data_IF_264692729640
#
_entry.id   IF_264692729640
#
_cell.length_a   1.000
_cell.length_b   1.000
_cell.length_c   1.000
_cell.angle_alpha   90.00
_cell.angle_beta   90.00
_cell.angle_gamma   90.00
#
_symmetry.space_group_name_H-M   'P 1'
#
loop_
_entity.id
_entity.type
_entity.pdbx_description
1 polymer ?
#
# COMPACT_ATOMS: atom_id res chain seq x y z
N UNK A 1 72.86 -44.43 -20.01
CA UNK A 1 71.66 -44.21 -18.63
C UNK A 1 71.38 -42.72 -18.94
N UNK A 2 70.03 -42.53 -19.24
CA UNK A 2 69.44 -41.00 -19.50
C UNK A 2 68.65 -40.18 -18.49
N UNK A 3 68.02 -39.32 -18.13
CA UNK A 3 67.60 -38.85 -17.14
C UNK A 3 66.08 -38.90 -17.51
N UNK A 4 65.66 -39.13 -16.84
CA UNK A 4 63.93 -39.08 -16.74
C UNK A 4 63.31 -37.95 -16.96
N UNK A 5 62.37 -37.75 -17.57
CA UNK A 5 61.50 -36.58 -18.10
C UNK A 5 60.66 -36.47 -17.11
N UNK A 6 60.38 -35.46 -16.35
CA UNK A 6 58.66 -35.02 -15.73
C UNK A 6 57.99 -34.34 -16.09
N UNK A 7 56.84 -34.83 -16.41
CA UNK A 7 56.02 -34.01 -17.14
C UNK A 7 55.27 -33.40 -15.72
N UNK A 8 55.16 -32.25 -16.26
CA UNK A 8 54.31 -30.82 -15.28
C UNK A 8 53.40 -30.79 -16.20
N UNK A 9 52.17 -31.18 -15.05
CA UNK A 9 50.49 -31.50 -15.25
C UNK A 9 50.46 -30.02 -15.04
N UNK A 10 49.98 -29.03 -15.87
CA UNK A 10 49.68 -27.53 -15.73
C UNK A 10 47.95 -27.42 -15.45
N UNK A 11 47.55 -27.87 -14.51
CA UNK A 11 46.53 -27.48 -14.13
C UNK A 11 45.51 -26.24 -14.72
N UNK A 12 45.17 -26.10 -15.55
CA UNK A 12 44.05 -24.39 -15.79
C UNK A 12 43.06 -24.36 -14.96
N UNK A 13 42.95 -23.60 -13.65
CA UNK A 13 41.43 -23.57 -13.33
C UNK A 13 41.07 -22.37 -14.59
N UNK A 14 40.17 -23.02 -14.84
CA UNK A 14 39.40 -21.95 -15.48
C UNK A 14 38.24 -21.32 -14.41
N UNK A 15 38.29 -20.08 -14.41
CA UNK A 15 37.81 -19.54 -13.80
C UNK A 15 36.91 -18.90 -14.34
N UNK A 16 35.39 -19.33 -14.16
CA UNK A 16 34.27 -18.98 -14.38
C UNK A 16 33.45 -17.29 -13.60
N UNK A 17 34.07 -16.32 -14.40
CA UNK A 17 33.26 -15.41 -13.96
C UNK A 17 31.40 -15.16 -14.73
N UNK A 18 30.93 -15.30 -13.27
CA UNK A 18 29.60 -15.27 -13.14
C UNK A 18 29.24 -13.63 -13.11
N UNK A 19 29.14 -13.49 -14.93
CA UNK A 19 28.71 -11.62 -14.97
C UNK A 19 27.28 -12.20 -14.32
N UNK A 20 27.60 -11.30 -13.26
CA UNK A 20 25.59 -11.31 -12.91
C UNK A 20 25.01 -9.99 -13.62
N UNK A 21 24.61 -9.94 -14.91
CA UNK A 21 23.68 -9.13 -15.23
C UNK A 21 22.81 -7.98 -14.16
N UNK A 22 23.73 -7.08 -13.87
CA UNK A 22 22.84 -6.11 -13.09
C UNK A 22 21.60 -5.65 -13.95
N UNK A 23 20.62 -5.85 -13.40
CA UNK A 23 19.47 -5.10 -13.66
C UNK A 23 19.67 -3.62 -13.13
N UNK A 24 19.53 -2.39 -14.97
CA UNK A 24 19.92 -1.76 -14.51
C UNK A 24 18.64 -0.88 -13.64
N UNK A 25 19.26 0.16 -12.96
CA UNK A 25 18.65 1.19 -11.80
C UNK A 25 17.38 1.28 -12.36
N UNK A 26 16.02 1.36 -11.94
CA UNK A 26 15.31 2.45 -12.81
C UNK A 26 15.99 4.52 -12.61
N UNK A 27 15.34 4.90 -13.47
CA UNK A 27 15.44 6.61 -13.44
C UNK A 27 14.96 6.91 -12.13
N UNK A 28 15.19 8.10 -11.28
CA UNK A 28 14.75 8.46 -10.15
C UNK A 28 14.49 7.63 -8.89
N UNK A 29 14.78 6.33 -9.11
CA UNK A 29 14.97 5.78 -8.22
C UNK A 29 16.09 5.26 -7.08
N UNK A 30 16.31 5.26 -5.39
CA UNK A 30 17.93 4.50 -4.84
C UNK A 30 17.53 3.39 -5.34
N UNK A 31 19.10 2.67 -5.11
CA UNK A 31 18.80 1.17 -5.01
C UNK A 31 17.78 0.79 -3.85
N UNK A 32 17.62 -0.64 -4.18
CA UNK A 32 16.67 -1.19 -3.24
C UNK A 32 17.42 -1.57 -2.14
N UNK A 33 16.68 -0.68 -1.10
CA UNK A 33 17.42 -1.98 0.19
C UNK A 33 17.36 -3.19 0.16
N UNK A 34 18.31 -3.89 0.69
CA UNK A 34 18.45 -5.21 1.02
C UNK A 34 19.29 -5.48 2.32
N UNK A 35 18.28 -5.65 3.05
CA UNK A 35 18.90 -6.48 4.52
C UNK A 35 19.89 -7.27 4.37
N UNK A 36 21.16 -7.06 5.19
CA UNK A 36 22.27 -8.29 5.60
C UNK A 36 21.55 -9.96 5.45
N UNK A 37 20.73 -9.75 6.65
CA UNK A 37 20.03 -11.00 7.23
C UNK A 37 18.86 -11.52 6.19
N UNK A 38 18.60 -10.81 4.93
CA UNK A 38 17.60 -11.54 4.04
C UNK A 38 18.16 -10.62 2.60
N UNK A 39 19.29 -11.61 2.15
CA UNK A 39 20.13 -11.01 0.53
C UNK A 39 18.74 -11.51 -0.33
N UNK A 40 19.07 -10.92 -1.57
CA UNK A 40 18.20 -11.22 -2.28
C UNK A 40 18.91 -12.63 -3.18
N UNK A 41 17.82 -13.51 -3.89
CA UNK A 41 18.04 -14.55 -4.31
C UNK A 41 17.20 -14.78 -5.57
N UNK A 42 16.93 -15.37 -6.70
CA UNK A 42 16.26 -15.76 -7.76
C UNK A 42 15.00 -16.60 -6.93
N UNK A 43 15.83 -17.78 -5.99
CA UNK A 43 15.19 -18.51 -5.68
C UNK A 43 14.29 -17.93 -4.10
N UNK A 44 14.91 -17.52 -3.52
CA UNK A 44 13.93 -16.60 -2.44
C UNK A 44 12.44 -15.74 -2.99
N UNK A 45 12.81 -15.00 -4.08
CA UNK A 45 12.17 -14.26 -5.15
C UNK A 45 10.38 -14.93 -5.48
N UNK A 46 10.82 -16.36 -6.22
CA UNK A 46 10.02 -17.51 -7.03
C UNK A 46 9.37 -17.51 -5.56
N UNK A 47 9.91 -18.04 -4.50
CA UNK A 47 9.07 -18.82 -3.49
C UNK A 47 8.59 -17.70 -3.02
N UNK A 48 8.79 -16.37 -2.86
CA UNK A 48 7.90 -15.28 -2.38
C UNK A 48 6.81 -15.05 -2.87
N UNK A 49 6.97 -14.63 -4.31
CA UNK A 49 5.88 -14.81 -5.48
C UNK A 49 4.73 -15.89 -5.28
N UNK A 50 5.30 -17.37 -5.18
CA UNK A 50 4.34 -18.06 -4.79
C UNK A 50 3.41 -18.11 -3.62
N UNK A 51 4.09 -18.05 -2.25
CA UNK A 51 3.71 -17.40 -1.05
C UNK A 51 2.70 -16.79 -1.05
N UNK A 52 3.16 -15.64 -1.75
CA UNK A 52 2.32 -14.07 -1.77
C UNK A 52 0.94 -14.18 -2.58
N UNK A 53 1.08 -15.34 -3.65
CA UNK A 53 0.11 -15.64 -4.24
C UNK A 53 -1.04 -16.51 -3.68
N UNK A 54 -0.87 -17.61 -2.24
CA UNK A 54 -1.25 -18.73 -2.06
C UNK A 54 -2.47 -18.53 -0.65
N UNK A 55 -3.50 -19.37 -1.58
CA UNK A 55 -5.22 -18.46 -0.86
C UNK A 55 -4.87 -19.90 0.09
N UNK A 56 -4.37 -20.60 0.49
CA UNK A 56 -4.47 -21.68 2.01
C UNK A 56 -3.91 -21.16 2.39
N UNK A 57 -3.36 -20.17 2.93
CA UNK A 57 -2.82 -18.99 3.78
C UNK A 57 -3.85 -18.17 4.50
N UNK A 58 -5.08 -18.53 4.23
CA UNK A 58 -6.25 -17.45 4.84
C UNK A 58 -7.17 -18.98 5.51
N UNK A 59 -8.20 -18.76 6.32
CA UNK A 59 -8.93 -19.78 7.34
C UNK A 59 -10.22 -20.31 6.19
N UNK A 60 -10.32 -19.73 5.15
CA UNK A 60 -11.27 -20.01 4.00
C UNK A 60 -10.81 -20.37 2.94
N UNK A 61 -9.02 -20.42 2.76
CA UNK A 61 -8.40 -20.76 1.79
C UNK A 61 -8.94 -19.91 -0.02
N UNK A 62 -9.36 -18.60 0.76
CA UNK A 62 -10.13 -17.76 -0.72
C UNK A 62 -9.55 -16.67 -0.60
N UNK A 63 -8.73 -16.37 0.29
CA UNK A 63 -8.00 -15.25 0.23
C UNK A 63 -6.24 -15.04 0.11
N UNK A 64 -5.57 -14.50 -0.46
CA UNK A 64 -3.89 -14.33 -0.04
C UNK A 64 -3.60 -13.03 -0.16
N UNK A 65 -2.37 -12.60 -0.02
CA UNK A 65 -1.64 -11.19 -0.61
C UNK A 65 -2.23 -10.49 -1.92
N UNK A 66 -2.49 -11.46 -2.62
CA UNK A 66 -2.86 -11.22 -4.29
C UNK A 66 -3.99 -11.20 -4.53
N UNK A 67 -5.00 -11.26 -3.40
CA UNK A 67 -6.49 -10.54 -3.34
C UNK A 67 -6.50 -9.55 -2.78
N UNK A 68 -6.10 -8.46 -2.13
CA UNK A 68 -5.75 -7.14 -1.64
C UNK A 68 -4.91 -6.47 -2.30
N UNK A 69 -3.32 -6.89 -2.83
CA UNK A 69 -2.28 -6.36 -4.01
C UNK A 69 -2.71 -6.94 -5.18
N UNK A 70 -3.33 -7.15 -5.66
CA UNK A 70 -3.52 -7.16 -7.35
C UNK A 70 -2.59 -6.74 -8.39
N UNK A 71 -2.14 -7.77 -8.84
CA UNK A 71 -0.37 -7.45 -9.65
C UNK A 71 -1.54 -6.47 -11.14
N UNK A 72 -2.59 -6.81 -11.49
CA UNK A 72 -3.35 -5.94 -12.44
C UNK A 72 -4.01 -5.02 -12.41
N UNK A 73 -3.82 -4.28 -10.75
CA UNK A 73 -4.77 -3.05 -10.50
C UNK A 73 -3.44 -2.37 -9.43
N UNK A 74 -2.07 -2.26 -10.15
CA UNK A 74 -1.43 -1.72 -9.71
C UNK A 74 -0.83 -2.05 -7.98
N UNK A 75 -1.08 -3.26 -7.88
CA UNK A 75 -0.93 -4.21 -6.48
C UNK A 75 -1.63 -3.21 -5.64
N UNK A 76 -3.15 -2.89 -5.93
CA UNK A 76 -4.25 -2.74 -4.56
C UNK A 76 -5.38 -3.37 -4.84
N UNK A 77 -6.35 -3.33 -4.68
CA UNK A 77 -7.56 -3.44 -4.92
C UNK A 77 -8.79 -2.59 -5.22
N UNK A 78 -8.38 -1.76 -5.73
CA UNK A 78 -8.60 -0.65 -6.66
C UNK A 78 -10.24 -1.62 -7.47
N UNK A 79 -11.43 -1.22 -7.62
CA UNK A 79 -11.67 0.67 -6.92
C UNK A 79 -12.35 0.24 -5.24
N UNK A 80 -12.28 -0.17 -4.74
CA UNK A 80 -12.71 -0.87 -2.74
C UNK A 80 -12.04 0.43 -2.39
N UNK A 81 -12.92 0.86 -1.51
CA UNK A 81 -12.32 1.66 -0.53
C UNK A 81 -11.48 1.13 0.91
N UNK A 82 -12.21 0.09 0.92
CA UNK A 82 -11.37 -0.93 2.17
C UNK A 82 -11.30 -2.19 1.67
N UNK A 83 -10.54 -2.88 1.82
CA UNK A 83 -10.05 -4.57 1.41
C UNK A 83 -11.11 -4.97 1.89
N UNK A 84 -11.60 -6.37 1.22
CA UNK A 84 -12.34 -7.23 1.81
C UNK A 84 -11.87 -8.66 2.05
N UNK A 85 -11.71 -9.13 3.10
CA UNK A 85 -11.26 -10.25 3.51
C UNK A 85 -12.04 -11.06 3.08
N UNK A 86 -11.59 -12.37 4.67
CA UNK A 86 -12.28 -13.60 4.16
C UNK A 86 -14.03 -13.27 5.16
N UNK A 87 -14.55 -14.35 4.44
CA UNK A 87 -16.41 -13.96 4.08
C UNK A 87 -16.80 -12.64 4.26
N UNK A 88 -15.91 -12.05 3.48
CA UNK A 88 -15.99 -10.31 3.10
C UNK A 88 -16.33 -9.67 4.17
N UNK A 89 -15.82 -9.87 4.88
CA UNK A 89 -15.20 -8.90 6.15
C UNK A 89 -14.67 -7.74 5.42
N UNK A 90 -14.89 -6.75 5.85
CA UNK A 90 -13.88 -5.18 5.49
C UNK A 90 -13.22 -4.78 6.64
N UNK A 91 -11.70 -4.46 6.52
CA UNK A 91 -11.37 -3.31 7.56
C UNK A 91 -11.73 -1.96 6.98
N UNK A 92 -10.69 -1.24 8.48
CA UNK A 92 -11.14 -0.06 8.37
C UNK A 92 -10.21 0.59 7.17
N UNK A 93 -9.07 0.22 6.80
CA UNK A 93 -7.66 0.73 5.86
C UNK A 93 -8.16 0.40 4.54
N UNK A 94 -7.62 1.60 3.47
CA UNK A 94 -7.80 0.95 2.01
C UNK A 94 -6.44 0.59 2.12
N UNK A 95 -6.55 -0.56 0.83
CA UNK A 95 -4.77 -1.27 0.45
C UNK A 95 -3.45 -0.08 -0.40
N UNK A 96 -2.90 0.05 0.50
CA UNK A 96 -1.99 0.61 0.34
C UNK A 96 -0.88 0.01 -0.92
N UNK A 97 -0.79 0.57 -2.26
CA UNK A 97 0.39 -0.35 -3.63
C UNK A 97 1.06 -0.80 -2.52
N UNK A 98 1.48 -2.24 -3.13
CA UNK A 98 3.00 -2.65 -2.92
C UNK A 98 4.35 -2.18 -3.95
N UNK A 99 4.08 -1.73 -5.27
CA UNK A 99 4.59 -0.51 -6.02
C UNK A 99 5.63 0.39 -5.25
N UNK A 100 6.61 0.18 -4.93
CA UNK A 100 7.86 0.77 -4.50
C UNK A 100 7.79 0.73 -2.53
N UNK A 101 7.07 -0.47 -2.09
CA UNK A 101 6.98 -0.66 -0.68
C UNK A 101 8.41 -0.76 -0.02
N UNK A 102 9.28 -1.32 -0.91
CA UNK A 102 10.79 -1.56 -0.14
C UNK A 102 11.43 -0.15 0.00
N UNK A 103 11.08 0.95 -0.43
CA UNK A 103 11.66 2.25 0.21
C UNK A 103 11.08 2.85 1.59
N UNK A 104 10.06 2.10 2.19
CA UNK A 104 9.23 2.93 3.42
C UNK A 104 10.31 2.31 4.68
N UNK A 105 10.33 3.07 5.43
CA UNK A 105 11.38 2.99 6.75
C UNK A 105 10.11 1.85 7.66
N UNK A 106 8.96 2.16 7.49
CA UNK A 106 7.76 1.44 8.61
C UNK A 106 6.30 1.08 7.80
N UNK A 107 5.58 0.35 8.26
CA UNK A 107 5.19 -0.44 7.38
C UNK A 107 3.68 0.11 7.91
N UNK A 108 1.96 -0.35 7.23
CA UNK A 108 1.03 0.10 7.72
C UNK A 108 0.62 1.77 7.46
N UNK A 109 -0.28 2.16 7.60
CA UNK A 109 -0.43 3.71 7.15
C UNK A 109 -0.05 4.10 8.59
N UNK A 110 -0.46 3.39 9.89
CA UNK A 110 0.56 4.09 11.05
C UNK A 110 2.14 3.60 11.79
N UNK A 111 2.10 2.94 10.61
CA UNK A 111 3.76 2.55 11.09
C UNK A 111 4.08 1.48 12.25
N UNK A 112 2.85 0.50 12.68
CA UNK A 112 2.97 -0.33 13.53
C UNK A 112 4.03 -1.43 13.27
N UNK A 113 4.53 -1.67 12.02
CA UNK A 113 5.44 -3.00 11.36
C UNK A 113 6.33 -2.33 11.03
N UNK A 114 7.81 -2.88 11.52
CA UNK A 114 9.17 -2.46 11.24
C UNK A 114 9.83 -2.37 9.90
N UNK A 115 9.19 -3.63 9.06
CA UNK A 115 10.01 -3.97 7.90
C UNK A 115 9.19 -4.86 7.30
N UNK A 116 9.26 -4.66 6.06
CA UNK A 116 8.88 -5.60 5.23
C UNK A 116 8.61 -7.21 5.51
N UNK A 117 9.45 -7.81 6.41
CA UNK A 117 9.36 -8.85 6.86
C UNK A 117 8.34 -9.16 7.70
N UNK A 118 8.54 -8.46 9.01
CA UNK A 118 7.68 -8.05 9.87
C UNK A 118 6.12 -8.33 9.28
N UNK A 119 6.18 -6.57 8.35
CA UNK A 119 4.54 -6.70 7.50
C UNK A 119 4.28 -7.67 7.96
N UNK A 120 4.80 -9.02 6.51
CA UNK A 120 4.26 -10.10 5.83
C UNK A 120 3.80 -11.07 6.91
N UNK A 121 3.52 -11.30 7.59
CA UNK A 121 3.13 -12.22 8.64
C UNK A 121 1.65 -11.48 9.42
N UNK A 122 1.11 -10.10 9.59
CA UNK A 122 0.37 -9.83 10.15
C UNK A 122 -1.45 -9.84 9.51
N UNK A 123 -1.42 -9.75 8.30
CA UNK A 123 -2.82 -10.49 7.49
C UNK A 123 -3.19 -11.58 7.34
N UNK A 124 -2.00 -12.65 7.86
CA UNK A 124 -2.20 -13.98 7.52
C UNK A 124 -3.32 -14.10 9.12
N UNK A 125 -2.66 -13.82 10.59
CA UNK A 125 -3.34 -14.14 11.26
C UNK A 125 -4.88 -12.38 11.62
N UNK A 126 -4.95 -11.85 10.93
CA UNK A 126 -6.08 -10.64 11.28
C UNK A 126 -7.30 -10.76 10.89
N UNK A 127 -8.21 -11.32 12.19
CA UNK A 127 -9.09 -11.82 11.75
C UNK A 127 -10.38 -10.87 10.49
N UNK A 128 -10.25 -10.02 9.93
CA UNK A 128 -10.91 -9.18 8.98
C UNK A 128 -10.08 -9.66 7.52
N UNK A 129 -8.87 -9.87 7.35
CA UNK A 129 -8.11 -10.08 6.49
C UNK A 129 -8.16 -11.49 6.05
N UNK A 130 -7.34 -12.32 6.45
CA UNK A 130 -7.01 -13.55 5.97
C UNK A 130 -7.42 -14.59 7.12
N UNK A 131 -7.17 -14.38 8.35
CA UNK A 131 -8.46 -14.94 9.71
C UNK A 131 -7.66 -16.30 10.31
N UNK A 132 -6.25 -16.69 10.13
CA UNK A 132 -6.36 -17.65 10.56
C UNK A 132 -6.00 -17.23 12.56
N UNK A 133 -5.54 -18.53 13.08
CA UNK A 133 -5.63 -18.12 14.83
C UNK A 133 -4.39 -17.66 14.93
N UNK A 134 -3.11 -18.60 14.67
CA UNK A 134 -2.09 -18.37 14.27
C UNK A 134 -1.70 -18.22 13.06
N UNK A 135 0.11 -18.64 13.31
CA UNK A 135 0.77 -19.06 12.05
C UNK A 135 0.75 -20.53 11.83
N UNK A 136 0.90 -21.42 12.44
CA UNK A 136 1.29 -22.33 12.48
C UNK A 136 0.54 -23.81 11.26
N UNK A 137 -1.06 -23.41 10.64
CA UNK A 137 -1.22 -23.98 9.48
C UNK A 137 -0.95 -23.44 8.30
N UNK A 138 0.11 -22.06 8.40
CA UNK A 138 1.05 -21.98 6.94
C UNK A 138 2.37 -22.74 7.52
N UNK A 139 2.51 -22.78 8.42
CA UNK A 139 3.87 -23.48 8.35
C UNK A 139 3.91 -25.06 8.23
N UNK A 140 2.59 -25.89 8.80
CA UNK A 140 2.21 -27.26 8.41
C UNK A 140 1.94 -27.08 6.99
N UNK A 141 1.58 -25.84 5.84
CA UNK A 141 1.64 -26.84 4.57
C UNK A 141 2.90 -26.44 4.12
N UNK A 142 3.55 -25.62 4.62
CA UNK A 142 5.29 -25.25 3.55
C UNK A 142 5.85 -26.49 4.15
N UNK A 143 5.73 -26.79 5.17
CA UNK A 143 6.39 -27.93 5.79
C UNK A 143 6.04 -29.74 5.39
N UNK A 144 5.07 -29.67 4.70
CA UNK A 144 4.83 -30.83 4.14
C UNK A 144 3.96 -31.04 2.84
N UNK A 145 4.09 -29.92 2.15
CA UNK A 145 3.76 -29.80 0.80
C UNK A 145 5.00 -29.55 -0.06
N UNK A 146 5.39 -31.22 -0.74
CA UNK A 146 6.53 -31.27 -1.70
C UNK A 146 6.98 -30.52 -2.22
N UNK A 147 6.11 -29.48 -2.97
CA UNK A 147 7.16 -28.64 -3.64
C UNK A 147 6.99 -27.33 -3.10
N UNK A 148 6.94 -26.90 -1.61
CA UNK A 148 7.37 -25.75 -0.78
C UNK A 148 8.67 -26.57 -0.26
N UNK A 149 8.50 -27.65 0.31
CA UNK A 149 9.72 -28.36 0.56
C UNK A 149 11.09 -28.13 -0.30
N UNK A 150 10.43 -28.42 -1.43
CA UNK A 150 12.03 -27.96 -2.66
C UNK A 150 12.24 -26.92 -2.66
N UNK A 151 11.59 -26.31 -2.78
CA UNK A 151 11.48 -24.78 -2.80
C UNK A 151 12.31 -23.71 -1.06
N UNK A 152 12.04 -24.41 -0.54
CA UNK A 152 12.77 -23.75 0.98
C UNK A 152 14.12 -24.39 0.85
N UNK A 153 14.33 -25.66 0.47
CA UNK A 153 15.82 -26.25 0.82
C UNK A 153 16.74 -25.37 -0.20
N UNK A 154 16.29 -24.86 -1.69
CA UNK A 154 16.83 -24.21 -2.44
C UNK A 154 17.43 -22.90 -2.07
N UNK A 155 15.79 -22.45 -1.42
CA UNK A 155 16.19 -20.70 -1.06
C UNK A 155 16.71 -20.34 -0.10
N UNK A 156 16.71 -21.24 1.00
CA UNK A 156 17.75 -21.26 2.32
C UNK A 156 18.63 -22.45 2.87
N UNK A 157 18.54 -23.36 2.25
CA UNK A 157 19.44 -24.76 2.76
C UNK A 157 18.94 -25.17 4.07
N UNK A 158 17.57 -25.32 4.14
CA UNK A 158 16.98 -25.58 5.45
C UNK A 158 15.65 -26.92 5.06
N UNK A 159 15.85 -27.82 6.07
CA UNK A 159 14.86 -28.79 6.16
C UNK A 159 13.89 -28.34 6.50
N UNK A 160 12.61 -29.34 6.52
CA UNK A 160 11.66 -28.70 6.72
C UNK A 160 10.88 -28.65 7.85
N UNK A 161 11.45 -28.87 8.86
CA UNK A 161 11.23 -28.89 10.69
C UNK A 161 12.31 -27.83 10.85
N UNK A 162 12.91 -27.09 10.18
CA UNK A 162 14.16 -25.83 10.25
C UNK A 162 13.50 -24.82 9.71
N UNK A 163 12.04 -25.31 8.85
CA UNK A 163 11.78 -23.56 8.60
C UNK A 163 10.76 -22.91 9.51
N UNK A 164 10.61 -21.35 9.90
CA UNK A 164 9.77 -21.22 10.77
C UNK A 164 9.47 -20.21 10.05
N UNK A 165 8.54 -19.16 10.39
CA UNK A 165 7.82 -17.97 10.10
C UNK A 165 8.87 -16.91 9.60
N UNK A 166 9.82 -16.80 10.25
CA UNK A 166 11.29 -15.82 9.14
C UNK A 166 11.27 -16.16 8.06
N UNK A 167 11.52 -17.49 7.73
CA UNK A 167 12.11 -17.91 6.23
C UNK A 167 10.84 -17.47 5.16
N UNK A 168 9.22 -17.67 6.14
CA UNK A 168 8.34 -17.34 4.75
C UNK A 168 8.00 -15.66 4.87
N UNK A 169 8.44 -14.66 5.84
CA UNK A 169 8.21 -13.42 5.96
C UNK A 169 9.50 -13.38 4.85
N UNK A 170 10.71 -13.28 4.87
CA UNK A 170 11.76 -13.25 4.12
C UNK A 170 11.92 -13.92 2.67
N UNK A 171 10.71 -14.87 2.16
CA UNK A 171 10.65 -15.05 0.83
C UNK A 171 9.26 -14.07 0.01
N UNK A 172 8.58 -13.92 1.07
CA UNK A 172 7.64 -12.95 0.56
C UNK A 172 8.12 -11.32 0.32
N UNK A 173 9.12 -10.54 1.28
CA UNK A 173 9.17 -9.66 1.23
C UNK A 173 10.40 -9.44 0.35
N UNK A 174 11.48 -10.52 -0.53
CA UNK A 174 12.16 -10.66 -1.52
C UNK A 174 11.31 -10.38 -2.48
N UNK A 175 10.20 -11.00 -2.81
CA UNK A 175 9.42 -10.65 -3.58
C UNK A 175 8.85 -9.56 -4.03
N UNK A 176 8.00 -9.12 -3.15
CA UNK A 176 7.95 -7.55 -3.17
C UNK A 176 9.19 -6.03 -3.45
N UNK A 177 10.21 -6.39 -2.51
CA UNK A 177 11.60 -5.75 -3.46
C UNK A 177 11.52 -5.72 -5.13
N UNK A 178 11.51 -7.13 -5.74
CA UNK A 178 11.02 -6.81 -7.36
C UNK A 178 9.87 -5.94 -7.82
N UNK A 179 9.15 -5.29 -6.70
CA UNK A 179 8.00 -4.51 -7.08
C UNK A 179 8.10 -3.16 -7.50
N UNK A 180 9.06 -2.66 -8.32
CA UNK A 180 9.47 -1.16 -8.45
C UNK A 180 8.92 -0.31 -9.70
N UNK A 181 8.84 0.62 -9.35
CA UNK A 181 8.30 1.44 -10.85
C UNK A 181 9.29 2.93 -10.76
N UNK A 182 9.86 2.80 -11.29
CA UNK A 182 10.23 4.57 -11.61
C UNK A 182 10.62 4.16 -12.98
N UNK A 183 11.14 5.08 -13.84
CA UNK A 183 11.69 5.79 -15.24
C UNK A 183 10.29 6.44 -15.84
N UNK A 184 8.95 6.99 -14.91
CA UNK A 184 8.20 7.66 -15.63
C UNK A 184 8.74 8.76 -15.89
N UNK A 185 7.15 9.59 -16.92
CA UNK A 185 7.58 10.75 -17.41
C UNK A 185 8.98 11.93 -16.49
N UNK A 186 8.03 12.24 -15.48
CA UNK A 186 8.94 13.14 -14.43
C UNK A 186 10.11 12.40 -14.47
N UNK A 187 10.72 11.59 -13.85
CA UNK A 187 11.79 10.86 -14.04
C UNK A 187 12.29 11.18 -15.21
N UNK A 188 12.35 10.52 -16.40
CA UNK A 188 13.17 10.76 -17.83
C UNK A 188 12.79 12.66 -17.98
N UNK A 189 12.17 13.08 -17.77
CA UNK A 189 12.45 14.88 -17.48
C UNK A 189 13.31 15.22 -16.84
N UNK A 190 13.22 15.08 -15.14
CA UNK A 190 13.57 15.90 -14.50
C UNK A 190 15.02 15.09 -14.29
N UNK A 191 15.52 14.11 -14.15
CA UNK A 191 16.71 13.79 -13.77
C UNK A 191 17.28 13.03 -14.96
N UNK A 192 16.85 12.90 -16.14
CA UNK A 192 17.20 12.43 -17.57
C UNK A 192 17.30 13.29 -19.01
N UNK A 193 16.89 14.22 -18.16
CA UNK A 193 16.84 15.65 -19.49
C UNK A 193 16.12 15.98 -20.46
N UNK A 194 14.99 14.70 -20.85
CA UNK A 194 14.47 14.84 -21.47
C UNK A 194 13.06 15.71 -21.86
N UNK A 195 13.44 16.66 -22.38
CA UNK A 195 12.86 18.00 -21.87
C UNK A 195 10.83 17.79 -22.97
N UNK A 196 10.88 16.53 -23.78
CA UNK A 196 9.64 16.24 -24.27
C UNK A 196 8.70 15.24 -23.34
N UNK A 197 9.26 14.44 -22.19
CA UNK A 197 9.05 13.50 -21.72
C UNK A 197 7.34 13.84 -21.13
N UNK A 198 7.29 15.27 -20.44
CA UNK A 198 6.42 15.61 -19.77
C UNK A 198 5.58 16.58 -20.70
N UNK A 199 4.45 17.19 -20.61
CA UNK A 199 3.60 18.19 -21.02
C UNK A 199 3.84 19.45 -20.73
N UNK A 200 3.81 20.69 -20.69
CA UNK A 200 4.09 21.79 -20.25
C UNK A 200 3.12 22.08 -19.27
N UNK A 201 1.67 21.55 -19.27
CA UNK A 201 0.62 21.42 -18.03
C UNK A 201 1.46 20.88 -16.79
N UNK A 202 1.79 19.47 -17.08
CA UNK A 202 2.59 18.66 -16.34
C UNK A 202 3.62 19.65 -15.71
N UNK A 203 4.87 20.40 -16.13
CA UNK A 203 5.79 21.46 -15.63
C UNK A 203 5.17 22.72 -15.08
N UNK A 204 4.30 23.28 -15.11
CA UNK A 204 3.40 24.13 -14.40
C UNK A 204 2.98 23.47 -13.15
N UNK A 205 2.26 22.16 -13.11
CA UNK A 205 2.04 21.73 -11.77
C UNK A 205 2.98 21.25 -10.76
N UNK A 206 4.21 21.13 -11.75
CA UNK A 206 5.28 20.82 -10.60
C UNK A 206 5.94 22.28 -9.90
N UNK A 207 5.94 23.28 -10.34
CA UNK A 207 6.13 24.46 -10.05
C UNK A 207 5.23 24.81 -8.92
N UNK A 208 3.82 24.28 -9.02
CA UNK A 208 2.43 24.27 -8.11
C UNK A 208 3.15 23.52 -6.94
N UNK A 209 3.42 22.54 -7.27
CA UNK A 209 4.03 21.05 -6.27
C UNK A 209 5.12 21.66 -5.32
N UNK A 210 5.80 22.32 -5.97
CA UNK A 210 7.49 23.24 -5.63
C UNK A 210 6.93 24.28 -4.18
N UNK A 211 6.20 25.22 -4.99
CA UNK A 211 5.98 26.72 -4.76
C UNK A 211 4.38 26.57 -4.14
N UNK A 212 3.39 26.91 -4.37
CA UNK A 212 2.31 27.77 -4.16
C UNK A 212 1.67 26.68 -3.17
N UNK A 213 1.74 25.17 -3.58
CA UNK A 213 0.94 23.83 -3.14
C UNK A 213 1.79 23.53 -1.95
N UNK A 214 3.05 23.68 -1.97
CA UNK A 214 3.96 23.24 -0.73
C UNK A 214 4.19 21.74 -0.58
N UNK A 215 3.68 21.11 -1.57
CA UNK A 215 3.69 19.33 -1.15
C UNK A 215 5.02 18.75 -0.84
N UNK A 216 5.98 19.33 -1.79
CA UNK A 216 7.32 18.98 -1.53
C UNK A 216 7.77 19.03 -0.33
N UNK A 217 7.24 19.71 0.92
CA UNK A 217 7.34 19.44 2.34
C UNK A 217 7.82 17.87 2.93
N UNK A 218 6.49 17.46 2.28
CA UNK A 218 6.40 15.92 2.90
C UNK A 218 6.47 15.14 1.81
N UNK A 219 6.20 15.05 0.40
CA UNK A 219 6.48 14.51 -0.20
C UNK A 219 7.91 14.89 -0.75
N UNK A 220 8.74 14.12 -0.53
CA UNK A 220 10.38 14.90 -1.05
C UNK A 220 11.15 14.91 -2.14
N UNK A 221 11.71 15.15 -3.05
CA UNK A 221 12.59 14.91 -4.17
C UNK A 221 14.09 15.72 -3.58
N UNK A 222 14.93 14.58 -3.88
CA UNK A 222 16.29 14.43 -3.70
C UNK A 222 16.74 15.01 -4.99
N UNK A 223 18.51 15.51 -5.20
CA UNK A 223 18.82 16.04 -5.95
C UNK A 223 18.71 14.68 -7.23
N UNK A 224 19.07 13.60 -6.99
CA UNK A 224 19.21 12.80 -7.78
C UNK A 224 17.80 11.10 -8.00
N UNK A 225 17.01 11.49 -7.16
CA UNK A 225 16.13 10.69 -6.99
C UNK A 225 14.70 11.34 -6.31
N UNK A 226 13.79 10.61 -6.45
CA UNK A 226 12.04 11.05 -5.46
C UNK A 226 11.66 9.72 -5.36
N UNK A 227 11.74 9.46 -4.01
CA UNK A 227 10.44 8.78 -3.51
C UNK A 227 9.16 9.54 -3.07
N UNK A 228 8.80 10.80 -3.24
CA UNK A 228 7.74 11.63 -2.99
C UNK A 228 7.02 11.10 -1.49
N UNK A 229 8.39 10.42 -0.91
CA UNK A 229 7.67 10.69 0.69
C UNK A 229 8.68 10.99 1.82
N UNK A 230 8.80 11.44 2.60
CA UNK A 230 9.82 12.03 3.72
C UNK A 230 9.79 11.03 5.02
N UNK A 231 8.64 9.71 4.80
CA UNK A 231 8.74 8.66 5.81
C UNK A 231 8.33 8.85 6.94
N UNK A 232 7.73 10.46 7.26
CA UNK A 232 7.16 10.68 8.29
C UNK A 232 5.72 10.40 8.53
N UNK A 233 4.97 10.86 9.48
CA UNK A 233 3.45 10.92 10.06
C UNK A 233 2.72 12.16 10.22
N UNK A 234 1.57 12.43 9.27
CA UNK A 234 1.08 13.80 9.74
C UNK A 234 -0.13 13.75 9.62
N UNK A 235 -1.11 14.47 10.48
CA UNK A 235 -2.47 14.00 10.54
C UNK A 235 -3.00 15.49 9.43
N UNK A 236 -3.56 15.16 8.17
CA UNK A 236 -3.87 15.80 7.37
C UNK A 236 -5.72 16.25 7.33
N UNK A 237 -6.13 15.45 8.43
CA UNK A 237 -8.27 15.94 8.78
C UNK A 237 -8.48 14.97 8.14
N UNK A 238 -8.15 14.09 7.48
CA UNK A 238 -8.66 12.75 6.95
C UNK A 238 -9.08 11.91 8.04
N UNK A 239 -10.28 12.06 8.07
CA UNK A 239 -11.04 10.41 9.36
C UNK A 239 -11.26 11.28 9.96
N UNK A 240 -9.84 11.56 11.31
CA UNK A 240 -10.00 12.44 12.22
C UNK A 240 -10.59 13.03 13.05
N UNK A 241 -11.06 14.08 12.04
CA UNK A 241 -12.08 15.64 11.74
C UNK A 241 -13.49 14.81 11.87
N UNK A 242 -13.99 13.24 12.21
CA UNK A 242 -15.26 13.10 12.00
C UNK A 242 -15.07 12.37 13.44
N UNK A 243 -14.16 12.64 14.24
CA UNK A 243 -14.16 11.83 15.67
C UNK A 243 -14.10 12.46 17.10
N UNK A 244 -12.86 13.99 16.34
CA UNK A 244 -12.34 14.91 17.07
C UNK A 244 -12.74 15.25 18.31
N UNK A 245 -13.81 15.37 18.42
CA UNK A 245 -14.77 15.82 19.73
C UNK A 245 -14.89 14.23 20.48
N UNK A 246 -14.64 13.14 20.85
CA UNK A 246 -14.73 12.33 20.61
C UNK A 246 -13.38 11.40 21.77
N UNK A 247 -12.16 12.25 20.54
CA UNK A 247 -11.05 11.96 20.86
C UNK A 247 -10.65 11.59 22.48
N UNK A 248 -10.67 13.02 23.21
CA UNK A 248 -10.48 12.96 24.57
C UNK A 248 -11.46 11.78 25.86
N UNK A 249 -12.22 11.13 25.15
CA UNK A 249 -12.79 9.98 25.80
C UNK A 249 -12.22 8.82 25.04
N UNK A 250 -12.16 8.22 23.90
CA UNK A 250 -11.85 7.61 23.01
C UNK A 250 -10.35 6.91 23.37
N UNK A 251 -9.28 7.80 23.40
CA UNK A 251 -8.14 7.64 23.26
C UNK A 251 -7.56 7.32 24.98
N UNK A 252 -8.18 7.60 25.87
CA UNK A 252 -7.71 7.20 27.08
C UNK A 252 -8.28 5.97 27.17
N UNK A 253 -9.53 5.13 26.57
CA UNK A 253 -10.12 4.60 26.70
C UNK A 253 -9.17 3.12 25.80
N UNK A 254 -8.92 3.69 25.05
CA UNK A 254 -7.74 3.26 24.07
C UNK A 254 -6.96 2.35 24.42
N UNK A 255 -5.94 3.41 25.36
CA UNK A 255 -4.69 3.50 25.87
C UNK A 255 -4.87 2.00 26.85
N UNK A 256 -5.88 2.23 27.93
CA UNK A 256 -6.04 1.70 29.06
C UNK A 256 -6.73 0.11 28.53
N UNK A 257 -7.18 -0.05 27.10
CA UNK A 257 -7.50 -1.48 26.53
C UNK A 257 -6.46 -2.20 25.95
N UNK A 258 -5.41 -1.37 25.83
CA UNK A 258 -4.04 -1.73 24.67
C UNK A 258 -3.15 -2.06 26.58
N UNK A 259 -3.16 -1.33 27.62
CA UNK A 259 -2.24 -1.62 28.73
C UNK A 259 -2.62 -3.10 29.07
N UNK A 260 -4.06 -3.64 29.30
CA UNK A 260 -4.85 -4.90 29.33
C UNK A 260 -4.60 -5.66 28.57
N UNK A 261 -3.97 -5.49 27.49
CA UNK A 261 -3.57 -6.69 26.44
C UNK A 261 -4.18 -6.20 25.11
N UNK A 262 -4.78 -5.50 24.61
CA UNK A 262 -5.44 -5.37 23.51
C UNK A 262 -4.50 -5.38 22.47
N UNK A 263 -5.05 -6.23 21.06
CA UNK A 263 -3.98 -6.34 20.24
C UNK A 263 -4.16 -4.75 18.95
N UNK A 264 -2.87 -3.98 18.99
CA UNK A 264 -3.66 -2.69 18.39
C UNK A 264 -3.43 -3.50 16.77
N UNK A 265 -2.89 -4.03 16.16
CA UNK A 265 -3.53 -4.74 14.71
C UNK A 265 -5.19 -4.83 14.26
N UNK A 266 -5.13 -6.14 15.52
CA UNK A 266 -6.38 -6.17 14.82
C UNK A 266 -7.59 -5.27 15.98
N UNK A 267 -7.52 -4.13 17.02
CA UNK A 267 -8.14 -3.10 17.12
C UNK A 267 -8.42 -2.34 15.99
N UNK A 268 -7.34 -1.31 15.66
CA UNK A 268 -7.46 -0.45 14.61
C UNK A 268 -8.11 -1.33 13.39
N UNK A 269 -8.17 -2.60 12.38
CA UNK A 269 -8.79 -2.82 11.64
C UNK A 269 -10.10 -3.30 11.54
N UNK A 270 -10.26 -3.76 13.06
CA UNK A 270 -11.75 -3.86 13.46
C UNK A 270 -12.74 -2.99 13.86
N UNK A 271 -12.60 -1.79 14.30
CA UNK A 271 -12.80 -0.55 15.32
C UNK A 271 -12.73 0.88 14.40
N UNK A 272 -13.29 1.59 13.80
CA UNK A 272 -13.66 2.90 12.64
C UNK A 272 -12.48 4.04 13.54
N UNK A 273 -13.09 4.13 15.15
CA UNK A 273 -12.47 4.92 15.66
C UNK A 273 -11.08 4.70 16.15
N UNK A 274 -10.76 4.07 16.73
CA UNK A 274 -9.40 3.27 16.86
C UNK A 274 -8.77 3.47 15.67
N UNK A 275 -9.21 3.25 14.48
CA UNK A 275 -8.48 3.53 13.12
C UNK A 275 -8.14 5.16 13.24
N UNK A 276 -8.94 6.19 13.31
CA UNK A 276 -8.78 7.16 13.19
C UNK A 276 -7.68 7.89 14.06
N UNK A 277 -7.20 7.20 15.08
CA UNK A 277 -5.67 7.40 15.93
C UNK A 277 -4.99 7.37 15.56
N UNK A 278 -4.80 6.68 14.19
CA UNK A 278 -3.41 6.88 13.29
C UNK A 278 -2.14 6.25 14.52
N UNK A 279 -1.19 7.44 14.10
CA UNK A 279 -0.02 6.69 14.47
C UNK A 279 -0.08 6.98 16.26
N UNK A 280 -0.76 7.44 16.73
CA UNK A 280 -1.19 7.31 18.20
C UNK A 280 -1.10 6.12 18.50
N UNK A 281 -2.07 5.06 18.31
CA UNK A 281 -2.28 3.75 18.81
C UNK A 281 -1.11 3.38 18.77
N UNK A 282 -0.36 3.40 17.74
CA UNK A 282 1.04 2.91 17.86
C UNK A 282 2.24 3.27 18.99
N UNK A 283 2.73 4.66 19.07
CA UNK A 283 3.29 5.26 19.86
C UNK A 283 2.77 5.95 21.26
N UNK A 284 1.32 6.18 21.26
CA UNK A 284 0.75 7.11 23.03
C UNK A 284 0.84 8.16 22.58
N UNK A 285 1.95 8.53 21.89
CA UNK A 285 2.28 9.94 21.52
C UNK A 285 1.29 10.94 21.04
N UNK A 286 0.39 11.70 21.45
CA UNK A 286 -0.64 13.20 21.99
C UNK A 286 -0.14 13.45 20.53
N UNK A 287 0.87 14.64 19.64
CA UNK A 287 0.90 14.61 18.16
C UNK A 287 0.45 13.93 17.17
N UNK A 288 0.71 12.82 17.53
CA UNK A 288 0.48 12.11 16.61
C UNK A 288 -0.92 11.60 16.64
N UNK A 289 -2.01 12.17 17.27
CA UNK A 289 -3.13 11.92 17.12
C UNK A 289 -3.66 11.82 15.62
N UNK A 290 -4.34 11.06 14.78
CA UNK A 290 -4.70 10.93 13.77
C UNK A 290 -3.90 11.44 12.49
N UNK A 291 -2.49 10.97 12.76
CA UNK A 291 -0.87 11.06 11.88
C UNK A 291 -1.16 10.07 11.54
N UNK A 292 -0.90 9.69 9.97
CA UNK A 292 -0.81 8.76 8.86
C UNK A 292 0.48 8.59 8.24
N UNK A 293 0.98 7.75 7.84
CA UNK A 293 2.16 7.82 7.23
C UNK A 293 2.48 8.53 5.72
N UNK A 294 3.43 9.68 5.49
CA UNK A 294 3.15 9.72 3.98
C UNK A 294 3.40 8.86 3.17
N UNK A 295 2.58 8.17 2.11
CA UNK A 295 2.61 7.71 1.20
C UNK A 295 3.52 8.30 -0.30
N UNK A 296 4.28 7.31 -1.33
CA UNK A 296 4.82 7.72 -2.23
C UNK A 296 3.77 8.53 -3.12
N UNK A 297 3.71 9.51 -3.49
CA UNK A 297 3.17 9.76 -4.82
C UNK A 297 3.58 8.82 -6.54
N UNK A 298 4.47 8.10 -6.22
CA UNK A 298 5.06 7.20 -7.66
C UNK A 298 3.76 6.80 -7.50
N UNK A 299 3.52 6.41 -9.04
CA UNK A 299 2.88 5.69 -9.59
C UNK A 299 0.68 6.06 -8.64
N UNK A 300 0.82 7.09 -8.08
CA UNK A 300 -0.56 7.39 -7.86
C UNK A 300 -1.67 7.97 -8.62
N UNK A 301 -1.60 8.13 -9.98
CA UNK A 301 -2.99 7.97 -10.95
C UNK A 301 -3.28 6.73 -10.92
N UNK A 302 -2.69 5.46 -10.48
CA UNK A 302 -3.27 4.26 -11.01
C UNK A 302 -3.94 3.44 -9.95
N UNK A 303 -4.04 4.14 -8.26
CA UNK A 303 -3.76 3.31 -7.53
C UNK A 303 -5.29 4.14 -6.30
N UNK A 304 -6.17 4.63 -7.31
CA UNK A 304 -7.33 5.16 -6.31
C UNK A 304 -8.08 4.07 -5.87
N UNK A 305 -8.99 3.91 -4.85
CA UNK A 305 -9.17 5.44 -4.07
C UNK A 305 -7.64 5.96 -3.15
N UNK A 306 -7.83 7.20 -2.77
CA UNK A 306 -7.20 7.78 -2.03
C UNK A 306 -7.12 7.66 -0.38
N UNK A 307 -6.36 8.01 0.39
CA UNK A 307 -5.97 8.41 1.90
C UNK A 307 -6.21 6.96 2.58
N UNK A 308 -5.72 7.23 3.64
CA UNK A 308 -5.74 5.61 4.47
C UNK A 308 -7.13 4.60 5.16
N UNK A 309 -8.07 5.91 4.44
CA UNK A 309 -9.67 5.36 4.87
C UNK A 309 -10.27 5.24 2.98
N UNK A 310 -9.47 5.13 1.94
CA UNK A 310 -10.06 5.04 0.38
C UNK A 310 -11.11 6.40 0.36
N UNK A 311 -11.36 7.41 1.16
CA UNK A 311 -12.33 8.25 1.51
C UNK A 311 -12.33 8.98 0.07
N UNK A 312 -11.18 9.61 -0.53
CA UNK A 312 -11.00 10.38 -1.86
C UNK A 312 -10.97 9.51 -3.17
N UNK A 313 -11.87 10.01 -3.99
CA UNK A 313 -12.13 9.26 -5.29
C UNK A 313 -10.94 9.61 -6.64
N UNK A 314 -10.76 10.50 -6.52
CA UNK A 314 -9.88 11.13 -7.87
C UNK A 314 -8.74 12.41 -7.35
N UNK A 315 -7.56 12.60 -8.13
CA UNK A 315 -6.61 13.28 -7.72
C UNK A 315 -6.50 14.67 -7.68
N UNK A 316 -7.76 15.36 -8.13
CA UNK A 316 -8.42 16.25 -7.89
C UNK A 316 -9.31 16.52 -6.49
N UNK A 317 -9.60 15.43 -6.22
CA UNK A 317 -10.39 15.77 -4.86
C UNK A 317 -9.65 15.24 -3.95
N UNK A 318 -8.07 14.45 -3.73
CA UNK A 318 -6.99 15.01 -2.65
C UNK A 318 -6.34 16.29 -2.90
N UNK A 319 -6.70 17.19 -4.14
CA UNK A 319 -5.84 18.65 -4.42
C UNK A 319 -7.06 19.52 -3.36
N UNK A 320 -8.36 19.27 -3.70
CA UNK A 320 -9.23 20.04 -3.28
C UNK A 320 -9.16 19.74 -1.72
N UNK A 321 -9.00 18.96 -1.76
CA UNK A 321 -8.74 18.61 -0.07
C UNK A 321 -7.69 19.21 1.01
N UNK A 322 -6.34 19.30 0.25
CA UNK A 322 -5.88 20.34 0.39
C UNK A 322 -5.63 21.47 0.32
N UNK A 323 -6.23 21.93 -0.71
CA UNK A 323 -6.55 23.46 -0.80
C UNK A 323 -7.43 23.88 -0.21
N UNK A 324 -8.47 23.01 0.83
CA UNK A 324 -9.29 23.46 1.36
C UNK A 324 -8.49 23.88 3.36
N UNK A 325 -7.50 23.29 3.75
CA UNK A 325 -6.90 23.56 4.29
C UNK A 325 -6.84 21.92 5.41
N UNK A 326 -7.31 21.11 4.40
CA UNK A 326 -7.12 19.54 5.10
C UNK A 326 -8.81 19.14 5.62
N UNK A 327 -9.57 20.02 5.20
CA UNK A 327 -11.26 19.64 5.50
C UNK A 327 -11.59 19.03 4.07
N UNK A 328 -12.16 17.79 4.10
CA UNK A 328 -12.62 17.14 3.12
C UNK A 328 -14.33 18.45 2.36
N UNK A 329 -15.20 18.37 3.24
CA UNK A 329 -16.26 19.04 3.50
C UNK A 329 -16.41 20.70 4.33
N UNK A 330 -16.99 21.78 3.56
CA UNK A 330 -16.87 23.25 4.39
C UNK A 330 -17.30 23.17 5.08
N UNK A 331 -18.35 21.71 6.10
CA UNK A 331 -19.15 21.86 7.31
C UNK A 331 -17.92 21.10 7.80
N UNK A 332 -16.90 20.49 7.89
CA UNK A 332 -16.42 19.63 8.11
C UNK A 332 -15.18 20.44 9.61
N UNK A 333 -15.19 20.34 10.73
CA UNK A 333 -14.82 20.98 11.47
C UNK A 333 -13.27 20.60 11.62
N UNK A 334 -12.35 21.70 11.99
CA UNK A 334 -10.91 21.63 12.00
C UNK A 334 -10.53 20.81 13.48
N UNK A 335 -9.84 19.93 13.13
CA UNK A 335 -9.34 19.37 14.00
C UNK A 335 -8.03 19.84 14.93
N UNK A 336 -7.98 19.96 16.50
CA UNK A 336 -6.53 20.79 16.76
C UNK A 336 -5.24 19.94 16.47
N UNK A 337 -5.32 18.25 16.10
CA UNK A 337 -3.88 17.85 15.88
C UNK A 337 -3.71 17.96 14.59
N UNK A 338 -4.02 19.09 13.88
CA UNK A 338 -3.45 18.85 12.54
C UNK A 338 -2.54 19.68 12.07
N UNK A 339 -1.65 18.94 11.55
CA UNK A 339 0.12 18.97 11.38
C UNK A 339 0.49 20.30 10.66
N UNK A 340 1.23 21.38 11.51
CA UNK A 340 1.64 22.17 11.22
C UNK A 340 1.94 22.72 9.39
N UNK A 341 1.57 23.31 8.79
CA UNK A 341 1.40 23.67 7.02
C UNK A 341 0.22 22.96 6.49
N UNK A 342 -0.24 22.52 7.50
CA UNK A 342 -1.88 22.06 6.17
C UNK A 342 -2.79 23.06 6.62
N UNK A 343 -3.21 24.07 5.78
CA UNK A 343 -3.61 25.49 5.41
C UNK A 343 -3.86 25.81 4.41
N UNK A 344 -5.25 26.56 3.99
CA UNK A 344 -5.75 26.60 2.54
C UNK A 344 -4.51 26.97 1.93
N UNK A 345 -4.50 26.58 1.00
CA UNK A 345 -3.50 27.37 -0.65
C UNK A 345 -3.78 27.59 -1.62
N UNK A 346 -5.42 28.10 -1.77
CA UNK A 346 -5.88 29.14 -2.52
C UNK A 346 -5.32 28.99 -4.02
N UNK A 347 -5.75 27.56 -4.53
CA UNK A 347 -4.98 27.26 -5.52
C UNK A 347 -6.29 27.92 -6.59
N UNK A 348 -5.88 27.38 -7.81
CA UNK A 348 -7.03 28.48 -9.07
C UNK A 348 -7.50 26.92 -9.39
N UNK A 349 -8.10 26.62 -10.34
CA UNK A 349 -9.15 25.84 -11.06
C UNK A 349 -8.37 25.24 -11.76
N UNK A 350 -7.11 26.23 -12.51
CA UNK A 350 -5.81 25.63 -13.79
C UNK A 350 -4.45 24.84 -12.69
N UNK A 351 -4.73 25.71 -11.65
CA UNK A 351 -3.09 25.34 -10.56
C UNK A 351 -3.59 23.95 -10.46
N UNK A 352 -5.07 23.70 -9.83
CA UNK A 352 -5.16 22.04 -9.68
C UNK A 352 -5.27 21.20 -10.46
N UNK A 353 -5.76 21.64 -11.92
CA UNK A 353 -5.77 20.79 -12.93
C UNK A 353 -4.12 20.89 -13.50
N UNK A 354 -3.21 21.10 -13.33
CA UNK A 354 -1.96 21.53 -13.73
C UNK A 354 -1.42 20.25 -12.80
N UNK A 355 -1.19 20.52 -11.26
CA UNK A 355 -0.71 19.76 -10.42
C UNK A 355 -1.32 18.60 -10.46
N UNK A 356 -2.52 18.08 -11.34
CA UNK A 356 -3.06 16.45 -11.34
C UNK A 356 -2.39 15.97 -12.09
N UNK A 357 -1.70 16.85 -13.79
CA UNK A 357 -1.15 16.61 -14.63
C UNK A 357 0.13 16.01 -13.94
N UNK A 358 0.69 16.66 -13.50
CA UNK A 358 1.57 16.36 -12.71
C UNK A 358 2.16 15.36 -12.15
N UNK A 359 1.03 14.93 -10.92
CA UNK A 359 0.73 13.81 -10.20
C UNK A 359 0.64 12.76 -11.33
N UNK A 360 0.02 12.80 -12.29
CA UNK A 360 -0.31 11.13 -13.51
C UNK A 360 1.32 11.28 -14.16
N UNK A 361 2.43 12.50 -14.41
CA UNK A 361 3.36 12.09 -15.31
C UNK A 361 4.35 11.12 -13.80
N UNK A 362 3.69 10.66 -12.88
CA UNK A 362 4.83 10.03 -12.09
C UNK A 362 4.50 8.63 -12.12
N UNK A 363 3.57 8.41 -12.96
CA UNK A 363 3.27 6.87 -13.46
C UNK A 363 4.31 5.82 -14.38
N UNK A 364 4.89 4.71 -13.83
CA UNK A 364 6.23 4.10 -14.23
C UNK A 364 5.65 3.53 -15.89
N UNK A 365 5.88 3.22 -17.18
CA UNK A 365 5.81 2.52 -18.04
C UNK A 365 4.75 1.44 -18.02
N UNK A 366 5.60 0.21 -17.16
CA UNK A 366 5.05 -0.56 -17.03
C UNK A 366 3.43 -0.44 -16.28
N UNK A 367 3.10 0.66 -15.46
CA UNK A 367 1.83 0.56 -15.06
C UNK A 367 0.78 1.53 -15.39
N UNK A 368 1.14 1.76 -16.72
CA UNK A 368 0.80 3.33 -17.59
C UNK A 368 -0.77 2.86 -17.94
N UNK A 369 -0.83 1.19 -18.42
CA UNK A 369 -1.99 0.33 -19.12
C UNK A 369 -2.95 0.36 -18.33
N UNK A 370 -2.82 0.46 -16.80
CA UNK A 370 -3.55 -0.01 -15.41
C UNK A 370 -4.66 1.46 -15.41
N UNK A 371 -4.25 2.76 -15.98
CA UNK A 371 -4.79 3.38 -15.69
C UNK A 371 -5.56 3.81 -17.01
N UNK A 372 -5.90 3.22 -17.94
CA UNK A 372 -7.31 3.04 -18.70
C UNK A 372 -8.40 2.46 -18.69
N UNK A 373 -8.23 1.39 -17.46
CA UNK A 373 -8.98 0.53 -16.65
C UNK A 373 -9.54 1.27 -15.89
N UNK A 374 -8.95 1.58 -14.88
CA UNK A 374 -9.59 2.72 -13.84
C UNK A 374 -10.43 3.48 -14.86
N UNK A 375 -9.94 4.75 -15.30
CA UNK A 375 -10.85 5.51 -16.30
C UNK A 375 -12.33 5.07 -16.79
N UNK A 376 -11.89 3.54 -17.42
CA UNK A 376 -12.98 3.08 -18.04
C UNK A 376 -14.42 2.50 -17.27
N UNK A 377 -14.00 2.27 -16.16
CA UNK A 377 -14.93 1.79 -14.89
C UNK A 377 -15.61 3.04 -14.43
N UNK A 378 -14.89 4.56 -14.18
CA UNK A 378 -15.95 5.09 -13.58
C UNK A 378 -16.82 6.30 -14.54
N UNK A 379 -16.41 5.26 -16.05
CA UNK A 379 -17.36 6.62 -16.98
C UNK A 379 -18.98 5.50 -17.00
N UNK A 380 -18.88 4.37 -16.71
CA UNK A 380 -20.03 3.48 -16.85
C UNK A 380 -21.23 3.61 -15.60
N UNK A 381 -20.88 4.20 -14.56
CA UNK A 381 -21.41 4.34 -13.37
C UNK A 381 -21.87 6.03 -13.22
N UNK A 382 -22.18 6.45 -14.41
CA UNK A 382 -22.92 7.94 -14.87
C UNK A 382 -24.05 7.58 -15.43
N UNK A 383 -24.53 6.63 -16.09
CA UNK A 383 -25.86 6.62 -17.11
C UNK A 383 -26.89 5.52 -16.32
N UNK A 384 -27.25 5.46 -15.15
CA UNK A 384 -28.37 4.35 -15.29
C UNK A 384 -28.91 5.21 -14.26
N UNK A 385 -29.85 6.19 -14.06
CA UNK A 385 -30.69 6.95 -12.99
C UNK A 385 -32.01 8.17 -13.77
N UNK A 386 -32.36 7.21 -14.70
CA UNK A 386 -34.10 7.77 -14.92
C UNK A 386 -34.81 6.72 -15.65
N UNK A 387 -35.34 6.29 -14.84
CA UNK A 387 -37.02 5.32 -15.31
C UNK A 387 -37.83 4.84 -13.98
N UNK A 388 -39.08 6.13 -13.73
CA UNK A 388 -39.78 6.02 -13.08
C UNK A 388 -40.18 4.18 -12.77
N UNK A 389 -40.48 4.23 -11.69
CA UNK A 389 -41.39 2.84 -11.28
C UNK A 389 -42.74 3.11 -11.08
N UNK A 390 -43.26 1.78 -12.27
CA UNK A 390 -44.47 1.74 -11.90
C UNK A 390 -45.00 2.22 -10.37
N UNK A 391 -46.36 2.72 -10.20
CA UNK A 391 -47.35 2.77 -9.53
C UNK A 391 -48.05 1.59 -9.44
N UNK A 392 -48.40 0.94 -8.57
CA UNK A 392 -48.97 -0.51 -8.03
C UNK A 392 -50.44 0.15 -7.34
N UNK A 393 -51.35 -0.01 -7.56
CA UNK A 393 -52.62 0.48 -6.99
C UNK A 393 -53.01 -0.81 -6.17
N UNK A 394 -53.04 -0.82 -5.03
CA UNK A 394 -53.69 -1.82 -4.22
C UNK A 394 -55.21 -1.23 -4.05
N UNK A 395 -55.85 -2.00 -4.24
CA UNK A 395 -57.58 -2.09 -4.05
C UNK A 395 -57.85 -2.55 -2.51
N UNK A 396 -58.12 -1.82 -1.94
CA UNK A 396 -58.40 -2.25 -0.77
C UNK A 396 -59.96 -3.10 -0.48
N UNK A 397 -60.04 -4.36 0.21
CA UNK A 397 -61.34 -4.98 -0.02
C UNK A 397 -61.88 -5.02 1.82
N UNK A 398 -62.89 -4.46 1.96
CA UNK A 398 -63.22 -4.22 3.71
C UNK A 398 -62.98 -5.89 4.19
N UNK A 399 -62.73 -6.32 5.50
CA UNK A 399 -63.08 -7.52 6.07
C UNK A 399 -63.96 -6.86 7.39
N UNK A 400 -65.42 -7.44 6.83
CA UNK A 400 -66.61 -7.10 7.89
C UNK A 400 -65.92 -7.96 9.18
N UNK A 401 -66.61 -7.37 10.33
CA UNK A 401 -66.09 -8.09 11.54
C UNK A 401 -67.19 -9.19 12.31
N UNK A 402 -67.09 -9.64 12.89
CA UNK A 402 -67.67 -11.48 13.82
C UNK A 402 -66.61 -11.00 14.94
N UNK A 403 -67.37 -10.53 16.28
CA UNK A 403 -66.92 -11.11 17.47
C UNK A 403 -67.41 -12.29 18.04
N UNK A 404 -66.93 -12.56 19.46
CA UNK A 404 -67.50 -13.22 20.55
C UNK A 404 -66.57 -13.94 21.33
N UNK A 405 -66.57 -13.52 22.48
CA UNK A 405 -66.37 -14.13 23.80
C UNK A 405 -64.67 -14.33 24.54
#
# INVERSE_FOLDING_TARGET
MGPPIHSVLIRACASFLFVTAAVAQPLGLPPVPIPPDNPQTPEKILLGDKLFNDKRFSSTGQVSCATCHDPTKAFTDSPLVTSEGINKLTGTRNSPTVINAAYYKLFFWDGRSLDLEDQAQHPIVNPVEMGLVNHDPVLQIVRTDPDYVAQFRKAFKKEPAQVTMKEVQQAIASFERTIVGGDSPFDRWHFGGDEKAVSDQAKRGFDVFLNKGRCVSCHAIEQDQALFTDNRFHNIGVGINRIQNEVPQFAPAFLKAKAEGADVDKTVLANPKASELGRFAVTETLDEIGAFKTSTLRNVAVTAPFMHDGSLKTLRDVVEHYNNGGITKKTDPVNDFLSGGIRPLNLTDDEISDLVAFMESLTSPQFATQKQAAASCNVKTTVASSSPAPQSTLLATPVSGGGIQ
#
